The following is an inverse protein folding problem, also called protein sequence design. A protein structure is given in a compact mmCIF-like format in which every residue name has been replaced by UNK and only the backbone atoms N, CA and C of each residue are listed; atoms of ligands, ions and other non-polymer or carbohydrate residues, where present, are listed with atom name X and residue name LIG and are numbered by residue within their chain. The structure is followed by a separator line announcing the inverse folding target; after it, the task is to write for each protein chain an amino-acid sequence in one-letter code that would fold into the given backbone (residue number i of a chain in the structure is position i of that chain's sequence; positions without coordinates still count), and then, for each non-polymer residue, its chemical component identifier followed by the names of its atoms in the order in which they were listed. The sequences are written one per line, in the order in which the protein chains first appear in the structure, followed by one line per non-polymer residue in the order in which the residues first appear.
data_IF_322800462600
#
_entry.id   IF_322800462600
#
_cell.length_a   1.000
_cell.length_b   1.000
_cell.length_c   1.000
_cell.angle_alpha   90.00
_cell.angle_beta   90.00
_cell.angle_gamma   90.00
#
_symmetry.space_group_name_H-M   'P 1'
#
loop_
_entity.id
_entity.type
_entity.pdbx_description
1 polymer ?
#
# COMPACT_ATOMS: atom_id res chain seq x y z
N UNK A 1 -2.50 11.89 -33.28
CA UNK A 1 -2.51 11.30 -31.87
C UNK A 1 -2.71 12.23 -30.37
N UNK A 2 -3.42 12.49 -29.83
CA UNK A 2 -3.68 13.14 -29.04
C UNK A 2 -2.97 13.39 -27.80
N UNK A 3 -1.79 15.11 -27.58
CA UNK A 3 -1.05 14.84 -26.59
C UNK A 3 -1.84 14.37 -25.25
N UNK A 4 -1.04 13.41 -24.43
CA UNK A 4 -1.56 12.80 -23.32
C UNK A 4 -1.01 14.11 -22.28
N UNK A 5 -1.71 14.82 -21.77
CA UNK A 5 -1.76 15.93 -21.04
C UNK A 5 -1.79 15.33 -19.53
N UNK A 6 -0.49 15.46 -18.86
CA UNK A 6 -1.08 14.76 -17.29
C UNK A 6 -1.84 15.24 -16.33
N UNK A 7 -2.88 14.44 -15.93
CA UNK A 7 -3.85 14.78 -15.37
C UNK A 7 -3.28 15.66 -14.19
N UNK A 8 -3.43 16.58 -13.55
CA UNK A 8 -3.11 17.20 -12.23
C UNK A 8 -3.91 16.37 -11.36
N UNK A 9 -2.73 15.74 -10.60
CA UNK A 9 -3.61 14.73 -9.45
C UNK A 9 -3.95 15.95 -8.39
N UNK A 10 -5.28 16.21 -7.41
CA UNK A 10 -5.50 16.59 -6.73
C UNK A 10 -5.11 15.92 -5.22
N UNK A 11 -5.00 17.03 -4.60
CA UNK A 11 -4.11 16.77 -3.12
C UNK A 11 -4.34 15.96 -2.44
N UNK A 12 -5.61 15.36 -2.43
CA UNK A 12 -5.74 14.19 -1.87
C UNK A 12 -5.05 12.85 -2.38
N UNK A 13 -5.37 12.80 -3.80
CA UNK A 13 -4.80 11.68 -4.59
C UNK A 13 -3.59 11.80 -4.81
N UNK A 14 -2.56 12.78 -4.02
CA UNK A 14 -1.17 12.61 -4.00
C UNK A 14 -0.91 12.10 -2.93
N UNK A 15 -1.20 12.74 -2.00
CA UNK A 15 -1.61 12.02 -0.13
C UNK A 15 -1.69 10.56 -0.47
N UNK A 16 -2.79 10.24 -1.10
CA UNK A 16 -2.72 8.65 -1.23
C UNK A 16 -1.57 7.64 -1.77
N UNK A 17 -1.15 8.35 -2.87
CA UNK A 17 -0.33 7.79 -3.50
C UNK A 17 1.39 8.07 -2.62
N UNK A 18 1.44 9.08 -1.97
CA UNK A 18 2.67 8.89 -1.08
C UNK A 18 2.20 7.90 -0.17
N UNK A 19 1.62 7.87 0.37
CA UNK A 19 0.84 6.62 1.41
C UNK A 19 0.85 5.38 0.82
N UNK A 20 0.42 4.93 0.32
CA UNK A 20 0.71 3.61 -0.79
C UNK A 20 2.09 3.49 -0.87
N UNK A 21 3.21 4.27 -1.62
CA UNK A 21 4.24 4.21 -2.14
C UNK A 21 5.05 3.87 -0.16
N UNK A 22 5.16 4.77 0.67
CA UNK A 22 5.54 4.44 1.74
C UNK A 22 5.46 3.19 2.17
N UNK A 23 4.07 2.49 2.33
CA UNK A 23 3.49 1.12 3.07
C UNK A 23 4.38 0.51 2.06
N UNK A 24 4.55 0.17 0.47
CA UNK A 24 5.37 -0.58 -0.16
C UNK A 24 7.21 -0.33 0.31
N UNK A 25 7.53 0.68 0.60
CA UNK A 25 8.45 0.78 1.35
C UNK A 25 9.14 0.33 2.56
N UNK A 26 7.95 0.28 3.64
CA UNK A 26 7.93 -0.34 4.68
C UNK A 26 7.57 -1.80 4.75
N UNK A 27 6.77 -2.80 3.44
CA UNK A 27 7.08 -3.90 3.29
C UNK A 27 8.67 -4.69 3.12
N UNK A 28 9.48 -3.39 1.83
CA UNK A 28 10.84 -4.00 2.20
C UNK A 28 11.48 -3.90 3.21
N UNK A 29 10.90 -3.20 4.01
CA UNK A 29 11.95 -3.59 5.73
C UNK A 29 11.74 -5.14 6.49
N UNK A 30 10.45 -5.33 6.12
CA UNK A 30 10.23 -6.45 6.73
C UNK A 30 10.82 -8.10 6.15
N UNK A 31 10.68 -8.64 7.19
CA UNK A 31 11.64 -10.28 7.18
C UNK A 31 10.62 -10.79 5.31
N UNK A 32 11.18 -11.31 4.39
CA UNK A 32 11.26 -11.85 3.23
C UNK A 32 9.68 -12.99 3.35
N UNK A 33 9.71 -13.94 4.49
CA UNK A 33 8.33 -14.74 4.77
C UNK A 33 7.52 -13.59 4.44
N UNK A 34 7.20 -12.41 5.53
CA UNK A 34 6.19 -11.91 5.98
C UNK A 34 5.70 -11.31 4.52
N UNK A 35 6.67 -10.73 3.80
CA UNK A 35 6.32 -9.46 2.55
C UNK A 35 5.04 -9.89 1.79
N UNK A 36 4.81 -10.93 1.28
CA UNK A 36 3.54 -11.70 0.83
C UNK A 36 2.48 -11.03 1.77
N UNK A 37 2.19 -11.41 2.93
CA UNK A 37 1.02 -11.00 3.59
C UNK A 37 0.64 -9.51 3.97
N UNK A 38 1.99 -8.84 3.97
CA UNK A 38 2.00 -7.49 3.64
C UNK A 38 1.45 -6.85 2.92
N UNK A 39 1.93 -6.92 1.75
CA UNK A 39 1.85 -6.95 0.28
C UNK A 39 0.18 -7.15 -0.29
N UNK A 40 -0.68 -7.93 -0.04
CA UNK A 40 -1.91 -8.64 -0.31
C UNK A 40 -2.94 -7.46 1.00
N UNK A 41 -2.52 -7.55 2.68
CA UNK A 41 -2.54 -6.71 3.22
C UNK A 41 -3.03 -5.16 2.42
N UNK A 42 -2.24 -4.82 2.27
CA UNK A 42 -2.20 -3.05 1.55
C UNK A 42 -2.92 -2.59 0.72
N UNK A 43 -2.53 -4.04 -0.52
CA UNK A 43 -2.94 -4.34 -1.87
C UNK A 43 -4.85 -3.79 -1.85
N UNK A 44 -5.38 -4.90 -1.05
CA UNK A 44 -6.59 -4.61 -1.16
C UNK A 44 -7.07 -3.65 -0.30
N UNK A 45 -6.49 -3.15 0.99
CA UNK A 45 -7.24 -1.63 1.71
C UNK A 45 -6.96 -0.95 0.40
N UNK A 46 -6.45 -0.43 -0.31
CA UNK A 46 -6.11 0.23 -1.48
C UNK A 46 -6.91 0.11 -2.76
N UNK A 47 -7.41 -1.13 -3.04
CA UNK A 47 -8.33 -1.52 -3.84
C UNK A 47 -9.91 -1.45 -3.64
N UNK A 48 -10.48 -1.48 -2.47
CA UNK A 48 -11.44 -1.13 -2.12
C UNK A 48 -11.69 0.34 -2.55
N UNK A 49 -12.94 0.23 -3.58
CA UNK A 49 -13.67 1.84 -3.87
C UNK A 49 -13.67 2.59 -2.42
N UNK A 50 -14.05 3.65 -2.46
CA UNK A 50 -14.48 4.36 -1.78
C UNK A 50 -15.77 5.43 -2.03
N UNK A 51 -17.11 5.81 -1.75
CA UNK A 51 -18.05 6.29 -2.30
C UNK A 51 -17.94 7.79 -2.53
N UNK A 52 -17.32 8.06 -1.07
CA UNK A 52 -17.15 9.88 -1.00
C UNK A 52 -15.75 10.30 -0.73
N UNK A 53 -15.76 11.40 -0.92
CA UNK A 53 -14.65 11.95 -0.15
C UNK A 53 -13.90 11.93 0.79
N UNK A 54 -14.65 12.17 2.15
CA UNK A 54 -15.06 12.06 3.39
C UNK A 54 -14.65 10.60 3.95
N UNK A 55 -14.94 9.39 2.93
CA UNK A 55 -14.84 8.16 3.53
C UNK A 55 -13.04 7.33 2.75
N UNK A 56 -12.69 8.49 1.49
CA UNK A 56 -11.51 8.32 1.55
C UNK A 56 -10.65 9.36 2.74
N UNK A 57 -10.88 10.14 3.26
CA UNK A 57 -10.04 11.13 3.89
C UNK A 57 -9.62 9.81 5.33
N UNK A 58 -11.05 9.65 5.64
CA UNK A 58 -10.94 8.73 7.09
C UNK A 58 -10.61 7.42 6.65
N UNK A 59 -10.18 6.61 5.50
CA UNK A 59 -9.59 5.74 4.89
C UNK A 59 -8.18 6.22 4.91
N UNK A 60 -7.76 7.10 4.47
CA UNK A 60 -6.56 7.84 4.43
C UNK A 60 -5.51 7.67 6.28
N UNK A 61 -6.23 8.75 6.69
CA UNK A 61 -5.93 8.84 8.25
C UNK A 61 -5.72 7.40 8.62
N UNK A 62 -6.77 6.85 9.18
CA UNK A 62 -6.36 5.27 9.33
C UNK A 62 -5.30 4.99 8.71
N UNK A 63 -5.09 4.47 7.54
CA UNK A 63 -3.93 4.33 6.96
C UNK A 63 -2.64 4.61 7.06
N UNK A 64 -2.44 5.90 7.94
CA UNK A 64 -1.50 6.49 8.24
C UNK A 64 -1.54 6.40 9.50
N UNK A 65 -2.49 6.24 10.20
CA UNK A 65 -1.85 5.72 11.74
C UNK A 65 -1.50 4.04 11.50
N UNK A 66 -2.08 3.84 10.99
CA UNK A 66 -1.75 2.08 10.90
C UNK A 66 -0.16 1.97 10.40
N UNK A 67 0.58 2.50 9.54
CA UNK A 67 1.87 2.83 8.86
C UNK A 67 2.57 3.05 9.81
N UNK A 68 2.19 4.18 11.14
CA UNK A 68 3.52 4.92 12.06
C UNK A 68 3.52 3.26 12.52
N UNK A 69 2.42 3.00 13.47
CA UNK A 69 2.46 1.69 13.79
C UNK A 69 3.52 0.55 13.50
N UNK A 70 3.07 0.04 12.02
CA UNK A 70 3.52 -0.79 10.89
C UNK A 70 5.10 0.15 10.70
N UNK A 71 5.64 0.84 11.39
CA UNK A 71 6.93 0.72 10.49
C UNK A 71 7.77 0.39 12.21
N UNK A 72 7.76 0.07 13.34
CA UNK A 72 8.13 -0.19 14.58
C UNK A 72 8.85 -2.08 13.78
N UNK A 73 9.96 -2.07 14.57
CA UNK A 73 10.01 -3.31 13.90
C UNK A 73 10.02 -4.45 14.82
N UNK A 74 9.15 -4.21 15.89
CA UNK A 74 8.23 -5.36 17.09
C UNK A 74 7.27 -6.08 16.12
N UNK A 75 7.00 -5.32 14.98
CA UNK A 75 5.63 -5.74 14.33
C UNK A 75 6.28 -6.77 12.71
N UNK A 76 6.67 -7.64 12.92
CA UNK A 76 6.83 -8.35 12.12
C UNK A 76 6.06 -8.82 10.76
N UNK A 77 4.97 -9.49 11.69
CA UNK A 77 4.02 -10.17 10.39
C UNK A 77 2.51 -9.71 10.52
N UNK A 78 1.77 -9.66 9.93
CA UNK A 78 0.14 -9.39 9.53
C UNK A 78 -0.30 -10.73 9.05
N UNK A 79 -1.84 -10.74 9.20
CA UNK A 79 -2.92 -11.79 8.84
C UNK A 79 -3.67 -11.11 7.60
N UNK A 80 -3.17 -11.75 6.92
CA UNK A 80 -3.76 -12.00 5.42
C UNK A 80 -5.43 -11.92 5.57
N UNK A 81 -6.18 -10.69 5.12
CA UNK A 81 -7.80 -11.25 5.52
C UNK A 81 -7.85 -12.34 4.36
N UNK A 82 -8.48 -13.29 4.02
CA UNK A 82 -8.93 -14.49 3.23
C UNK A 82 -9.43 -14.07 2.14
N UNK A 83 -10.21 -12.74 2.17
CA UNK A 83 -10.72 -12.11 0.67
C UNK A 83 -9.03 -11.44 -0.09
N UNK A 84 -8.19 -11.39 0.69
CA UNK A 84 -7.10 -10.49 -0.11
C UNK A 84 -5.50 -11.58 -0.73
N UNK A 85 -6.24 -13.10 -1.05
CA UNK A 85 -5.51 -14.08 -1.04
C UNK A 85 -5.26 -14.15 -2.39
N UNK A 86 -6.17 -13.81 -3.47
CA UNK A 86 -6.08 -13.50 -4.70
C UNK A 86 -5.27 -12.46 -5.37
N UNK A 87 -4.61 -11.42 -4.24
CA UNK A 87 -3.96 -10.35 -5.17
C UNK A 87 -2.76 -11.13 -5.77
N UNK A 88 -2.26 -10.97 -6.75
CA UNK A 88 -1.05 -11.46 -7.22
C UNK A 88 -0.02 -10.31 -6.46
N UNK A 89 1.06 -10.78 -5.86
CA UNK A 89 2.19 -10.23 -5.34
C UNK A 89 3.17 -9.32 -6.64
N UNK A 90 3.23 -8.00 -6.18
CA UNK A 90 3.82 -7.45 -6.73
C UNK A 90 5.91 -7.70 -6.51
N UNK A 91 6.56 -6.63 -7.17
CA UNK A 91 7.95 -7.11 -6.89
C UNK A 91 8.80 -6.73 -5.72
N UNK A 92 7.86 -6.16 -4.38
CA UNK A 92 8.08 -5.63 -3.62
C UNK A 92 8.07 -7.22 -2.68
N UNK A 93 6.92 -8.08 -3.03
CA UNK A 93 6.64 -8.91 -2.32
C UNK A 93 7.75 -10.14 -2.65
N UNK A 94 7.82 -10.06 -4.12
CA UNK A 94 9.36 -11.45 -4.63
C UNK A 94 10.33 -11.19 -3.95
N UNK A 95 10.96 -9.95 -3.12
CA UNK A 95 12.14 -10.01 -2.68
C UNK A 95 13.11 -8.91 -3.29
N UNK A 96 12.12 -7.94 -4.20
CA UNK A 96 12.81 -6.56 -4.48
C UNK A 96 13.64 -6.59 -5.44
N UNK A 97 13.62 -5.68 -6.60
CA UNK A 97 14.69 -5.90 -7.89
C UNK A 97 16.14 -6.14 -6.73
N UNK A 98 16.87 -6.88 -7.40
CA UNK A 98 17.72 -7.76 -7.22
C UNK A 98 18.63 -6.36 -7.98
N UNK A 99 19.18 -5.29 -7.43
CA UNK A 99 20.24 -4.67 -8.38
C UNK A 99 21.35 -5.20 -8.79
N UNK A 100 21.06 -5.93 -10.04
CA UNK A 100 22.43 -6.09 -11.09
C UNK A 100 23.43 -4.97 -11.02
#
# INVERSE_FOLDING_TARGET
MAPHVPRKLSGLQREILVCYKSSLKLISTKPPDSRPNWFRFIAHQFHQPAPDFFTIEYKLRRALTQLELYRSSSVREIKCPVEAHHVPLGWVAKGGKKKK
#
